data_IF_426336503433
#
_entry.id   IF_426336503433
#
_cell.length_a   1.000
_cell.length_b   1.000
_cell.length_c   1.000
_cell.angle_alpha   90.00
_cell.angle_beta   90.00
_cell.angle_gamma   90.00
#
_symmetry.space_group_name_H-M   'P 1'
#
loop_
_entity.id
_entity.type
_entity.pdbx_description
1 polymer ?
#
# COMPACT_ATOMS: atom_id res chain seq x y z
N UNK A 1 -52.29 19.21 -51.20
CA UNK A 1 -51.70 18.45 -49.57
C UNK A 1 -50.50 18.06 -49.43
N UNK A 2 -49.67 18.77 -48.55
CA UNK A 2 -48.11 18.49 -48.29
C UNK A 2 -48.62 18.06 -46.78
N UNK A 3 -47.86 16.64 -46.51
CA UNK A 3 -47.92 15.66 -45.53
C UNK A 3 -46.82 16.15 -45.16
N UNK A 4 -46.58 16.73 -43.62
CA UNK A 4 -45.22 17.29 -43.16
C UNK A 4 -44.69 15.90 -42.12
N UNK A 5 -43.90 15.21 -42.51
CA UNK A 5 -42.88 13.61 -41.82
C UNK A 5 -42.55 14.57 -40.54
N UNK A 6 -43.07 14.80 -39.20
CA UNK A 6 -42.12 15.49 -38.09
C UNK A 6 -41.57 13.83 -37.58
N UNK A 7 -40.32 14.14 -37.97
CA UNK A 7 -39.15 12.93 -37.19
C UNK A 7 -39.32 13.27 -36.28
N UNK A 8 -39.13 12.27 -34.83
CA UNK A 8 -38.90 12.74 -33.53
C UNK A 8 -38.10 11.96 -33.15
N UNK A 9 -35.97 12.87 -33.02
CA UNK A 9 -35.19 12.41 -32.36
C UNK A 9 -35.02 12.25 -31.06
N UNK A 10 -35.62 10.49 -30.45
CA UNK A 10 -35.10 10.45 -29.16
C UNK A 10 -34.07 10.89 -29.06
N UNK A 11 -33.31 11.70 -28.22
CA UNK A 11 -31.96 11.90 -27.46
C UNK A 11 -32.22 11.05 -26.05
N UNK A 12 -31.27 9.80 -26.75
CA UNK A 12 -30.63 8.76 -24.83
C UNK A 12 -29.86 10.30 -24.57
N UNK A 13 -30.35 10.71 -23.18
CA UNK A 13 -29.21 10.98 -22.64
C UNK A 13 -28.18 9.57 -21.66
N UNK A 14 -27.39 9.45 -22.12
CA UNK A 14 -26.78 8.42 -21.22
C UNK A 14 -25.98 8.98 -19.80
N UNK A 15 -26.48 8.83 -18.77
CA UNK A 15 -26.04 9.75 -17.52
C UNK A 15 -25.37 8.47 -17.22
N UNK A 16 -23.91 8.81 -17.67
CA UNK A 16 -22.69 8.26 -16.99
C UNK A 16 -22.84 8.90 -15.22
N UNK A 17 -23.18 7.83 -14.44
CA UNK A 17 -22.96 8.21 -12.93
C UNK A 17 -21.47 7.59 -12.69
N UNK A 18 -20.68 8.88 -12.29
CA UNK A 18 -19.22 8.40 -11.59
C UNK A 18 -19.62 7.95 -10.22
N UNK A 19 -19.48 6.79 -10.35
CA UNK A 19 -19.58 6.48 -8.79
C UNK A 19 -18.31 7.18 -7.89
N UNK A 20 -18.41 8.03 -7.24
CA UNK A 20 -16.90 8.51 -6.37
C UNK A 20 -17.14 7.65 -5.63
N UNK A 21 -16.09 6.58 -5.20
CA UNK A 21 -15.92 6.09 -3.78
C UNK A 21 -15.77 6.83 -2.93
N UNK A 22 -16.64 6.72 -2.13
CA UNK A 22 -16.33 7.23 -0.78
C UNK A 22 -15.08 6.50 0.11
N UNK A 23 -13.93 6.64 -0.12
CA UNK A 23 -13.14 6.25 0.41
C UNK A 23 -12.88 6.70 1.96
N UNK A 24 -14.06 6.98 2.67
CA UNK A 24 -14.20 7.53 3.85
C UNK A 24 -13.25 6.07 4.93
N UNK A 25 -13.70 4.80 5.02
CA UNK A 25 -13.09 3.70 5.07
C UNK A 25 -12.03 2.79 5.22
N UNK A 26 -11.07 3.63 4.37
CA UNK A 26 -10.07 2.75 3.94
C UNK A 26 -10.49 1.43 3.06
N UNK A 27 -9.36 0.74 2.11
CA UNK A 27 -9.29 0.00 1.10
C UNK A 27 -9.55 -1.17 2.00
N UNK A 28 -10.80 -2.49 1.36
CA UNK A 28 -10.96 -3.34 0.91
C UNK A 28 -10.13 -4.52 -0.08
N UNK A 29 -9.91 -5.59 0.37
CA UNK A 29 -10.07 -6.67 -0.33
C UNK A 29 -10.97 -6.82 -1.62
N UNK A 30 -10.23 -6.32 -3.14
CA UNK A 30 -11.16 -6.08 -4.16
C UNK A 30 -11.12 -4.65 -4.78
N UNK A 31 -11.00 -3.71 -3.89
CA UNK A 31 -11.22 -2.09 -4.03
C UNK A 31 -9.75 -1.90 -4.86
N UNK A 32 -10.37 -1.13 -5.90
CA UNK A 32 -9.15 -0.28 -6.86
C UNK A 32 -8.50 0.63 -5.74
N UNK A 33 -7.22 0.54 -5.93
CA UNK A 33 -6.28 1.66 -4.89
C UNK A 33 -6.06 2.85 -5.88
N UNK A 34 -5.53 4.04 -5.11
CA UNK A 34 -5.56 4.85 -5.82
C UNK A 34 -4.14 4.95 -6.08
N UNK A 35 -3.15 5.48 -6.61
CA UNK A 35 -1.87 6.05 -6.73
C UNK A 35 -1.50 7.20 -5.60
N UNK A 36 -0.54 7.06 -5.87
CA UNK A 36 0.17 7.95 -4.45
C UNK A 36 1.44 8.81 -5.37
N UNK A 37 1.91 10.45 -4.83
CA UNK A 37 2.78 10.60 -4.78
C UNK A 37 3.59 11.13 -3.79
N UNK A 38 4.74 10.40 -2.89
CA UNK A 38 5.48 10.88 -2.19
C UNK A 38 6.50 11.01 -1.59
N UNK A 39 7.56 11.63 -0.71
CA UNK A 39 8.97 11.92 -1.01
C UNK A 39 9.48 10.89 -0.76
N UNK A 40 10.71 10.44 -1.19
CA UNK A 40 11.73 9.46 -0.50
C UNK A 40 12.41 9.61 -0.32
N UNK A 41 13.42 9.03 0.98
CA UNK A 41 14.92 9.72 1.74
C UNK A 41 15.68 9.76 1.13
N UNK A 42 15.74 9.63 -0.23
CA UNK A 42 16.78 10.52 -1.39
C UNK A 42 16.50 11.71 -1.71
N UNK A 43 15.18 11.96 -1.43
CA UNK A 43 14.68 13.38 -1.84
C UNK A 43 13.83 13.41 -3.10
N UNK A 44 13.67 12.35 -3.69
CA UNK A 44 13.06 11.99 -4.88
C UNK A 44 11.39 11.87 -4.68
N UNK A 45 10.47 12.25 -5.78
CA UNK A 45 9.15 12.26 -5.87
C UNK A 45 9.13 10.36 -6.19
N UNK A 46 8.07 9.98 -5.43
CA UNK A 46 7.84 8.47 -5.71
C UNK A 46 6.63 8.27 -6.47
N UNK A 47 6.41 7.74 -6.87
CA UNK A 47 4.85 7.56 -7.73
C UNK A 47 4.50 5.72 -7.43
N UNK A 48 3.51 5.01 -7.50
CA UNK A 48 3.72 3.36 -8.49
C UNK A 48 3.61 3.29 -9.61
N UNK A 49 3.01 4.63 -10.40
CA UNK A 49 3.10 4.78 -11.69
C UNK A 49 4.52 5.11 -12.45
N UNK A 50 5.49 4.76 -11.50
CA UNK A 50 7.14 5.06 -12.50
C UNK A 50 7.46 3.86 -12.50
N UNK A 51 7.16 2.96 -11.37
CA UNK A 51 7.17 1.51 -11.78
C UNK A 51 6.34 0.58 -13.36
N UNK A 52 6.70 0.69 -14.65
CA UNK A 52 6.11 0.97 -15.39
C UNK A 52 5.95 -1.01 -15.57
N UNK A 53 7.05 -1.83 -15.21
CA UNK A 53 7.55 -3.21 -15.01
C UNK A 53 6.83 -3.98 -14.18
N UNK A 54 6.49 -3.07 -13.48
CA UNK A 54 5.51 -3.97 -11.95
C UNK A 54 4.21 -4.27 -12.38
N UNK A 55 3.80 -6.15 -12.08
CA UNK A 55 2.98 -6.64 -11.84
C UNK A 55 2.12 -6.16 -10.61
N UNK A 56 2.78 -6.15 -9.64
CA UNK A 56 1.94 -5.15 -8.36
C UNK A 56 2.98 -4.55 -7.34
N UNK A 57 2.73 -4.62 -6.22
CA UNK A 57 3.16 -3.80 -5.15
C UNK A 57 3.20 -4.44 -3.93
N UNK A 58 3.99 -4.55 -2.88
CA UNK A 58 3.91 -4.96 -1.66
C UNK A 58 3.86 -3.57 -1.48
N UNK A 59 2.83 -2.72 -0.38
CA UNK A 59 3.13 -1.62 -0.37
C UNK A 59 2.84 -2.07 1.50
N UNK A 60 3.64 -1.46 2.43
CA UNK A 60 4.08 -1.25 3.76
C UNK A 60 3.84 0.02 4.64
N UNK A 61 3.28 0.24 5.39
CA UNK A 61 2.84 1.29 6.50
C UNK A 61 3.91 0.49 7.41
N UNK A 62 4.91 1.21 7.76
CA UNK A 62 6.29 0.69 8.98
C UNK A 62 6.72 2.82 9.53
N UNK A 63 7.37 1.98 10.19
CA UNK A 63 8.35 3.43 11.20
C UNK A 63 8.96 3.02 12.07
N UNK A 64 10.21 3.95 12.17
CA UNK A 64 11.15 3.66 12.63
C UNK A 64 11.57 3.17 14.04
N UNK A 65 10.02 3.50 15.02
CA UNK A 65 10.26 3.88 16.33
C UNK A 65 9.39 2.76 17.00
N UNK A 66 8.78 1.64 16.32
CA UNK A 66 7.62 1.01 16.62
C UNK A 66 8.53 -0.61 16.42
N UNK A 67 8.73 -1.06 17.89
CA UNK A 67 9.74 -2.48 18.14
C UNK A 67 8.86 -3.27 17.50
N UNK A 68 7.50 -3.01 16.91
CA UNK A 68 7.09 -4.70 15.54
C UNK A 68 7.58 -4.36 14.44
N UNK A 69 7.80 -3.05 13.88
CA UNK A 69 8.30 -2.31 12.83
C UNK A 69 10.09 -2.62 13.00
N UNK A 70 10.62 -2.42 13.69
CA UNK A 70 12.31 -2.77 13.52
C UNK A 70 12.18 -4.32 13.73
N UNK A 71 11.27 -5.06 14.39
CA UNK A 71 11.85 -6.60 14.25
C UNK A 71 11.45 -6.97 12.79
N UNK A 72 10.81 -6.62 11.87
CA UNK A 72 10.53 -6.95 10.84
C UNK A 72 11.17 -5.95 9.20
N UNK A 73 12.11 -5.20 10.12
CA UNK A 73 12.65 -4.64 8.41
C UNK A 73 13.76 -5.46 7.99
N UNK A 74 14.70 -6.92 8.72
CA UNK A 74 15.22 -7.30 7.72
C UNK A 74 14.31 -8.66 6.66
N UNK A 75 13.15 -8.95 6.86
CA UNK A 75 12.00 -9.17 6.40
C UNK A 75 11.18 -9.01 5.23
N UNK A 76 11.39 -7.10 5.33
CA UNK A 76 11.36 -6.61 4.01
C UNK A 76 11.97 -6.54 3.55
N UNK A 77 13.25 -6.20 3.72
CA UNK A 77 14.40 -6.50 2.72
C UNK A 77 14.62 -7.86 2.29
N UNK A 78 14.20 -9.18 2.99
CA UNK A 78 14.20 -10.05 2.30
C UNK A 78 13.16 -10.32 1.09
N UNK A 79 11.81 -9.72 1.40
CA UNK A 79 10.49 -9.47 0.45
C UNK A 79 10.82 -8.85 -0.77
N UNK A 80 11.59 -7.70 -0.61
CA UNK A 80 12.09 -6.76 -1.84
C UNK A 80 13.05 -7.49 -2.65
N UNK A 81 14.23 -8.21 -1.97
CA UNK A 81 15.06 -8.79 -2.91
C UNK A 81 14.16 -10.33 -3.32
N UNK A 82 13.52 -10.73 -2.89
CA UNK A 82 12.84 -11.88 -3.47
C UNK A 82 11.76 -11.66 -4.81
N UNK A 83 11.04 -10.43 -4.70
CA UNK A 83 9.98 -10.26 -5.38
C UNK A 83 10.32 -9.17 -6.21
N UNK A 84 11.15 -8.17 -6.11
CA UNK A 84 11.33 -6.89 -6.57
C UNK A 84 11.33 -7.71 -8.50
N UNK A 85 12.62 -8.34 -8.69
CA UNK A 85 12.58 -8.77 -9.70
C UNK A 85 11.86 -9.60 -10.63
N UNK A 86 10.50 -10.20 -9.86
CA UNK A 86 9.14 -10.61 -10.05
C UNK A 86 8.08 -10.12 -10.57
N UNK A 87 8.58 -8.43 -10.30
CA UNK A 87 7.16 -7.71 -10.91
C UNK A 87 6.93 -6.83 -9.28
N UNK A 88 6.89 -7.40 -8.28
CA UNK A 88 6.16 -7.24 -6.78
C UNK A 88 7.37 -6.34 -5.71
N UNK A 89 7.72 -5.28 -6.39
CA UNK A 89 8.87 -4.57 -5.70
C UNK A 89 8.16 -3.99 -4.19
N UNK A 90 8.86 -4.05 -2.84
CA UNK A 90 8.21 -3.04 -1.86
C UNK A 90 8.51 -2.08 -1.37
N UNK A 91 6.89 -1.25 -1.25
CA UNK A 91 6.69 0.15 -1.20
C UNK A 91 7.08 0.66 0.24
N UNK A 92 7.61 0.74 1.11
CA UNK A 92 7.65 1.30 2.70
C UNK A 92 7.07 2.76 2.39
N UNK A 93 6.12 2.80 3.50
CA UNK A 93 5.59 4.16 3.84
C UNK A 93 5.97 4.85 5.46
N UNK A 94 6.34 5.64 5.55
CA UNK A 94 6.26 6.17 7.23
C UNK A 94 4.97 6.75 6.84
N UNK A 95 4.11 6.83 7.75
CA UNK A 95 2.54 7.32 8.09
C UNK A 95 2.20 8.20 9.25
N UNK A 96 3.56 8.18 10.36
CA UNK A 96 3.52 8.67 11.28
C UNK A 96 4.14 10.44 11.49
N UNK A 97 3.59 11.67 12.07
CA UNK A 97 3.47 12.52 12.38
C UNK A 97 5.07 13.14 13.26
N UNK A 98 5.86 13.62 12.89
CA UNK A 98 7.13 13.99 13.13
C UNK A 98 7.19 14.91 15.01
N UNK A 99 5.74 15.40 15.13
CA UNK A 99 5.48 16.32 16.14
C UNK A 99 4.91 15.34 17.30
N UNK A 100 4.41 14.10 16.65
CA UNK A 100 4.04 13.03 17.97
C UNK A 100 5.29 11.84 18.13
N UNK A 101 5.71 12.02 16.93
CA UNK A 101 7.04 10.62 16.73
C UNK A 101 8.17 11.45 16.31
N UNK A 102 8.90 12.26 17.16
CA UNK A 102 10.25 12.19 16.58
C UNK A 102 11.59 11.97 16.16
N UNK A 103 11.45 10.78 16.31
CA UNK A 103 12.02 9.37 15.79
C UNK A 103 11.28 8.58 14.66
N UNK A 104 10.27 9.37 14.18
CA UNK A 104 10.19 8.90 13.05
C UNK A 104 10.06 10.46 11.74
N UNK A 105 10.49 11.30 12.05
CA UNK A 105 10.86 12.68 11.03
C UNK A 105 11.62 12.27 9.56
N UNK A 106 11.56 12.74 9.01
CA UNK A 106 11.94 12.35 7.17
C UNK A 106 13.86 12.66 7.41
N UNK A 107 14.38 12.77 8.21
CA UNK A 107 15.73 12.67 8.52
C UNK A 107 16.41 11.61 9.54
N UNK A 108 15.50 11.29 10.29
CA UNK A 108 15.45 10.00 11.10
C UNK A 108 15.03 8.94 9.76
N UNK A 109 14.87 8.71 9.62
CA UNK A 109 14.08 7.95 8.23
C UNK A 109 15.58 7.64 7.33
N UNK A 110 16.11 8.73 7.01
CA UNK A 110 17.31 8.39 6.49
C UNK A 110 18.59 7.99 6.67
N UNK A 111 18.96 8.25 8.01
CA UNK A 111 19.66 7.33 8.98
C UNK A 111 18.91 5.96 8.94
N UNK A 112 18.03 5.68 9.22
CA UNK A 112 17.48 4.61 9.48
C UNK A 112 17.43 3.43 8.29
N UNK A 113 17.51 3.72 7.35
CA UNK A 113 17.01 3.65 6.12
C UNK A 113 19.07 3.27 5.66
N UNK A 114 19.89 3.72 6.30
CA UNK A 114 21.59 4.12 5.64
C UNK A 114 21.89 2.94 6.34
N UNK A 115 21.69 2.70 7.83
CA UNK A 115 21.89 1.65 8.97
C UNK A 115 21.39 1.00 8.79
N UNK A 116 20.27 0.19 8.29
CA UNK A 116 19.73 -0.81 7.75
C UNK A 116 19.70 -1.30 6.67
N UNK A 117 20.38 -0.61 5.86
CA UNK A 117 20.38 -1.14 3.64
C UNK A 117 19.37 -1.60 3.25
N UNK A 118 18.37 -0.43 3.42
CA UNK A 118 16.88 -1.14 3.02
C UNK A 118 17.23 -0.71 1.48
N UNK A 119 16.90 -1.84 0.61
CA UNK A 119 17.05 -1.99 -0.66
C UNK A 119 15.74 -1.65 -1.23
N UNK A 120 14.71 -0.74 -1.01
CA UNK A 120 13.49 -0.52 -1.05
C UNK A 120 13.23 0.92 -1.20
N UNK A 121 12.27 1.88 -1.66
CA UNK A 121 11.56 2.98 -1.88
C UNK A 121 11.35 3.16 -0.21
N UNK A 122 11.71 4.36 1.14
CA UNK A 122 11.22 5.02 2.11
C UNK A 122 10.52 5.89 1.87
N UNK A 123 9.42 6.26 1.92
CA UNK A 123 8.45 7.46 1.65
C UNK A 123 7.89 7.76 3.04
N UNK A 124 8.08 9.09 2.69
CA UNK A 124 7.56 10.40 4.02
C UNK A 124 5.85 10.48 3.52
N UNK A 125 4.75 10.06 4.38
CA UNK A 125 3.51 11.07 4.26
C UNK A 125 3.39 11.66 4.80
N UNK A 126 3.97 12.81 4.49
CA UNK A 126 3.99 13.96 4.34
C UNK A 126 2.37 14.65 4.70
N UNK A 127 1.85 15.13 6.31
CA UNK A 127 0.65 15.44 5.95
C UNK A 127 -0.20 14.51 6.08
N UNK A 128 -0.53 13.14 6.39
CA UNK A 128 -0.71 11.71 6.73
C UNK A 128 -2.02 11.83 5.52
N UNK A 129 -2.05 12.00 4.24
CA UNK A 129 -2.62 12.04 3.38
C UNK A 129 -3.48 10.23 2.87
N UNK A 130 -2.16 9.35 2.35
CA UNK A 130 -2.07 8.05 2.34
C UNK A 130 -2.96 7.63 3.19
N UNK A 131 -2.22 7.25 4.18
CA UNK A 131 -2.45 5.68 5.08
C UNK A 131 -3.82 6.08 5.69
N UNK A 132 -5.05 7.20 5.66
CA UNK A 132 -6.15 6.84 6.07
C UNK A 132 -6.65 6.67 5.00
N UNK A 133 -6.08 6.93 3.40
CA UNK A 133 -7.35 6.33 2.19
C UNK A 133 -7.14 4.66 2.38
N UNK A 134 -5.94 4.19 2.93
CA UNK A 134 -5.43 2.91 2.58
C UNK A 134 -6.10 1.78 4.01
N UNK A 135 -6.98 3.20 5.14
CA UNK A 135 -7.19 1.94 5.85
C UNK A 135 -6.25 1.76 7.42
N UNK A 136 -4.98 2.52 6.99
CA UNK A 136 -3.67 1.61 7.99
C UNK A 136 -4.18 2.18 9.40
N UNK A 137 -4.00 1.26 9.96
CA UNK A 137 -4.17 1.41 11.90
C UNK A 137 -2.82 1.19 12.24
N UNK A 138 -2.38 0.36 11.83
CA UNK A 138 -0.86 -0.01 12.60
C UNK A 138 0.45 -0.04 11.65
N UNK A 139 1.62 -0.19 12.45
CA UNK A 139 2.87 0.04 12.25
C UNK A 139 3.30 -1.74 12.38
N UNK A 140 3.86 -2.28 11.69
CA UNK A 140 3.84 -2.51 10.45
C UNK A 140 2.27 -2.86 10.14
N UNK A 141 1.98 -2.93 8.81
CA UNK A 141 0.74 -3.10 8.14
C UNK A 141 0.64 -3.31 6.50
N UNK A 142 0.13 -3.93 5.77
CA UNK A 142 0.61 -4.40 4.28
C UNK A 142 -0.59 -4.51 3.85
N UNK A 143 -0.77 -4.30 2.26
CA UNK A 143 -1.45 -3.93 1.16
C UNK A 143 -0.44 -4.54 0.27
N UNK A 144 -1.18 -5.68 -0.26
CA UNK A 144 -0.52 -5.94 -1.49
C UNK A 144 -1.42 -5.82 -2.90
N UNK A 145 -0.79 -4.89 -3.82
CA UNK A 145 -1.74 -4.53 -4.83
C UNK A 145 -1.37 -5.45 -5.59
N UNK A 146 -2.23 -5.90 -6.98
CA UNK A 146 -1.80 -6.87 -7.98
C UNK A 146 -2.51 -5.63 -9.38
N UNK A 147 -1.76 -5.60 -10.26
CA UNK A 147 -1.64 -4.82 -11.31
C UNK A 147 -2.88 -5.35 -12.74
N UNK A 148 -3.82 -5.19 -12.60
CA UNK A 148 -4.99 -6.00 -13.10
C UNK A 148 -5.64 -4.48 -14.33
N UNK A 149 -5.31 -4.65 -15.78
CA UNK A 149 -6.08 -3.81 -17.04
C UNK A 149 -5.62 -2.26 -16.30
N UNK A 150 -4.11 -1.92 -15.70
CA UNK A 150 -4.28 -0.91 -15.58
C UNK A 150 -4.41 -0.23 -14.22
N UNK A 151 -5.25 -1.19 -13.46
CA UNK A 151 -5.53 -0.73 -12.23
C UNK A 151 -4.91 -1.36 -11.15
N UNK A 152 -4.88 -1.15 -10.06
CA UNK A 152 -4.15 -1.56 -8.70
C UNK A 152 -5.08 -2.37 -7.58
N UNK A 153 -5.58 -3.47 -7.29
CA UNK A 153 -6.70 -3.82 -7.14
C UNK A 153 -5.67 -4.66 -5.86
N UNK A 154 -6.89 -4.26 -4.48
CA UNK A 154 -6.14 -4.83 -3.42
C UNK A 154 -6.48 -6.33 -3.52
N UNK A 155 -5.21 -7.04 -3.32
CA UNK A 155 -5.34 -8.93 -3.08
C UNK A 155 -5.34 -8.99 -1.45
N UNK A 156 -4.35 -8.52 -0.92
CA UNK A 156 -4.13 -8.27 0.41
C UNK A 156 -4.27 -7.38 1.43
N UNK A 157 -4.97 -7.48 2.74
CA UNK A 157 -4.29 -6.49 3.63
C UNK A 157 -4.16 -7.45 4.54
N UNK A 158 -2.81 -6.70 5.84
CA UNK A 158 -2.58 -7.50 6.85
C UNK A 158 -1.29 -7.37 7.84
N UNK A 159 -0.63 -8.58 8.32
CA UNK A 159 0.18 -9.15 8.77
C UNK A 159 1.68 -9.17 7.48
N UNK A 160 2.74 -9.03 8.32
CA UNK A 160 3.87 -10.05 6.88
C UNK A 160 3.84 -11.26 7.36
N UNK A 161 3.30 -11.57 8.44
CA UNK A 161 3.54 -13.55 8.57
C UNK A 161 2.77 -13.39 9.96
N UNK A 162 2.48 -15.07 10.19
CA UNK A 162 2.18 -14.88 11.66
C UNK A 162 2.76 -14.63 13.15
N UNK A 163 4.12 -14.22 13.14
CA UNK A 163 5.10 -14.09 14.02
C UNK A 163 5.56 -13.04 14.07
N UNK A 164 4.64 -12.05 14.61
CA UNK A 164 4.95 -9.99 14.21
C UNK A 164 6.59 -9.94 15.27
N UNK A 165 7.06 -10.43 15.70
CA UNK A 165 8.70 -9.95 16.41
C UNK A 165 9.86 -10.88 15.74
N UNK A 166 9.43 -12.35 16.05
CA UNK A 166 10.48 -13.52 16.23
C UNK A 166 9.86 -13.93 14.69
N UNK A 167 11.48 -13.89 13.88
CA UNK A 167 11.18 -14.58 12.51
C UNK A 167 11.54 -16.26 12.66
N UNK A 168 12.11 -16.85 13.66
CA UNK A 168 11.72 -18.18 14.03
C UNK A 168 11.14 -18.70 14.56
N UNK A 169 10.07 -18.37 14.80
CA UNK A 169 8.55 -18.82 15.15
C UNK A 169 7.83 -18.91 13.86
N UNK A 170 8.17 -18.27 12.52
CA UNK A 170 7.24 -17.89 11.77
C UNK A 170 6.83 -18.99 11.07
N UNK A 171 5.47 -19.71 10.85
CA UNK A 171 4.70 -20.84 10.90
C UNK A 171 4.20 -20.58 9.13
N UNK A 172 3.31 -19.42 8.77
CA UNK A 172 3.22 -18.89 8.06
C UNK A 172 2.85 -17.90 7.16
N UNK A 173 3.70 -17.74 6.18
CA UNK A 173 4.32 -16.57 5.56
C UNK A 173 3.24 -15.86 4.63
N UNK A 174 2.30 -14.93 5.52
CA UNK A 174 1.11 -14.31 4.20
C UNK A 174 1.59 -14.22 3.47
N UNK A 175 2.75 -12.83 3.09
CA UNK A 175 2.35 -12.08 2.27
C UNK A 175 3.40 -12.85 1.04
N UNK A 176 4.53 -13.93 1.30
CA UNK A 176 5.06 -14.12 0.45
C UNK A 176 3.89 -15.14 -0.19
N UNK A 177 3.14 -15.94 0.51
CA UNK A 177 1.92 -16.67 0.04
C UNK A 177 1.18 -15.99 -1.00
N UNK A 178 0.83 -15.02 -0.63
CA UNK A 178 -0.43 -13.44 -1.30
C UNK A 178 0.67 -13.83 -2.60
N UNK A 179 1.40 -13.27 -2.54
CA UNK A 179 2.58 -13.02 -3.97
C UNK A 179 3.01 -14.13 -5.10
N UNK A 180 3.09 -14.98 -4.31
CA UNK A 180 3.40 -16.75 -4.88
C UNK A 180 2.50 -17.00 -5.78
N UNK A 181 0.79 -16.76 -4.33
CA UNK A 181 -0.05 -16.98 -5.53
C UNK A 181 -0.24 -16.37 -6.78
N UNK A 182 -0.30 -14.95 -6.84
CA UNK A 182 -0.74 -13.93 -7.70
C UNK A 182 0.76 -14.28 -9.37
N UNK A 183 1.62 -14.40 -8.90
CA UNK A 183 2.63 -14.74 -9.75
C UNK A 183 2.45 -15.61 -10.50
N UNK A 184 1.71 -16.88 -9.98
CA UNK A 184 1.06 -18.18 -10.72
C UNK A 184 -0.10 -17.47 -11.74
N UNK A 185 -0.62 -16.45 -11.42
CA UNK A 185 -2.36 -16.12 -11.91
C UNK A 185 -3.45 -16.50 -11.05
N UNK A 186 -3.19 -17.03 -9.92
CA UNK A 186 -3.96 -17.61 -8.63
C UNK A 186 -4.55 -16.10 -7.81
N UNK A 187 -5.69 -15.93 -6.98
CA UNK A 187 -5.89 -15.70 -6.26
C UNK A 187 -5.31 -16.21 -4.87
N UNK A 188 -5.16 -15.20 -3.73
CA UNK A 188 -4.56 -15.63 -2.15
C UNK A 188 -6.05 -16.37 -1.80
N UNK A 189 -5.52 -17.54 -1.23
CA UNK A 189 -6.01 -18.18 -0.16
C UNK A 189 -6.72 -17.40 1.22
N UNK A 190 -5.66 -16.68 1.28
CA UNK A 190 -5.75 -15.67 2.47
C UNK A 190 -5.64 -14.41 2.44
N UNK A 191 -6.90 -13.69 1.92
CA UNK A 191 -6.60 -11.85 1.47
C UNK A 191 -6.52 -10.79 3.12
N UNK A 192 -7.09 -11.48 4.07
CA UNK A 192 -7.04 -10.66 5.58
C UNK A 192 -6.52 -10.93 6.75
N UNK A 193 -5.69 -10.36 7.27
CA UNK A 193 -4.69 -11.11 8.22
C UNK A 193 -4.91 -10.11 9.51
N UNK A 194 -4.65 -9.88 10.45
CA UNK A 194 -4.69 -9.04 11.62
C UNK A 194 -3.37 -8.25 11.36
N UNK A 195 -3.13 -7.07 11.43
CA UNK A 195 -1.75 -6.38 11.26
C UNK A 195 -1.75 -6.25 13.01
N UNK A 196 -0.54 -6.66 13.21
CA UNK A 196 0.06 -6.52 14.84
C UNK A 196 1.33 -5.40 14.95
N UNK A 197 1.03 -4.32 15.77
CA UNK A 197 2.07 -3.73 15.66
C UNK A 197 1.37 -2.35 16.87
N UNK A 198 2.22 -0.91 16.66
CA UNK A 198 2.03 0.29 17.07
C UNK A 198 1.30 0.59 15.93
N UNK A 199 0.09 1.61 17.15
CA UNK A 199 -0.69 2.72 16.48
C UNK A 199 -0.02 3.55 15.64
N UNK A 200 -0.86 4.15 14.56
CA UNK A 200 -0.10 5.36 13.88
C UNK A 200 -0.11 6.53 14.84
N UNK A 201 0.98 7.44 14.71
CA UNK A 201 0.99 8.77 15.17
C UNK A 201 0.45 9.52 14.90
N UNK A 202 -0.30 10.13 14.97
CA UNK A 202 -1.83 10.84 14.29
C UNK A 202 -1.66 12.16 15.42
N UNK A 203 -1.25 13.29 15.18
CA UNK A 203 -1.63 14.85 16.11
C UNK A 203 -3.39 15.11 15.91
N UNK A 204 -4.01 14.29 15.16
CA UNK A 204 -5.82 14.69 14.78
C UNK A 204 -6.17 13.52 16.30
N UNK A 205 -5.46 12.88 16.50
CA UNK A 205 -6.18 11.45 17.45
C UNK A 205 -5.93 12.14 18.92
N UNK A 206 -5.31 13.21 19.19
CA UNK A 206 -4.75 13.85 20.73
C UNK A 206 -6.05 14.34 20.90
#
# INVERSE_FOLDING_TARGET
>A
MKTIKIILMLLVVASVSAFTSDNSRGYKVGDEASDFTLKNIDDKMVSLADYKDAKGFIVVFTCNMCPYSVANEDRLIALDKKYKQKGFPVIAINPNDPEVSKGDSFEAMKVRAKEKGFTFPYLFDEGQKVYPKYGATRTPHVYILNKENNKLIVEYIGAIDDSSRDESNVKERFVENAVDALLKGEKPTKTDTRAIGCSIKDKRNR
#
